data_IF_810790730822
#
_entry.id   IF_810790730822
#
_cell.length_a   1.000
_cell.length_b   1.000
_cell.length_c   1.000
_cell.angle_alpha   90.00
_cell.angle_beta   90.00
_cell.angle_gamma   90.00
#
_symmetry.space_group_name_H-M   'P 1'
#
loop_
_entity.id
_entity.type
_entity.pdbx_description
1 polymer ?
#
# COMPACT_ATOMS: atom_id res chain seq x y z
N UNK A 1 -6.09 -6.87 -7.10
CA UNK A 1 -6.54 -5.35 -6.60
C UNK A 1 -6.00 -4.76 -7.91
N UNK A 2 -6.15 -3.54 -8.50
CA UNK A 2 -5.07 -2.56 -9.14
C UNK A 2 -4.63 -1.87 -8.48
N UNK A 3 -5.13 -0.83 -7.35
CA UNK A 3 -4.82 -0.09 -6.02
C UNK A 3 -3.79 -0.72 -5.48
N UNK A 4 -4.07 -1.97 -4.88
CA UNK A 4 -3.48 -2.71 -4.11
C UNK A 4 -1.78 -2.81 -4.86
N UNK A 5 -1.93 -3.01 -5.89
CA UNK A 5 -0.70 -3.75 -6.55
C UNK A 5 0.00 -2.52 -6.75
N UNK A 6 -0.22 -1.28 -7.19
CA UNK A 6 0.22 0.17 -7.00
C UNK A 6 0.82 0.90 -5.58
N UNK A 7 -0.44 0.09 -4.47
CA UNK A 7 0.06 0.55 -3.12
C UNK A 7 1.47 -0.04 -2.90
N UNK A 8 2.17 -1.68 -3.54
CA UNK A 8 3.22 -2.54 -3.07
C UNK A 8 4.07 -1.93 -3.80
N UNK A 9 3.99 -1.33 -5.00
CA UNK A 9 5.14 -0.98 -6.20
C UNK A 9 5.79 -0.06 -5.54
N UNK A 10 4.99 0.76 -5.38
CA UNK A 10 5.45 2.32 -4.44
C UNK A 10 5.84 2.28 -3.14
N UNK A 11 5.46 1.67 -2.27
CA UNK A 11 6.18 1.20 -0.96
C UNK A 11 7.44 0.88 -1.00
N UNK A 12 6.97 -0.69 -1.79
CA UNK A 12 8.80 -1.06 -2.32
C UNK A 12 9.54 0.06 -2.51
N UNK A 13 9.08 0.82 -3.63
CA UNK A 13 9.76 2.01 -3.94
C UNK A 13 10.76 3.36 -3.17
N UNK A 14 9.96 3.51 -2.22
CA UNK A 14 10.15 3.57 -1.41
C UNK A 14 9.10 5.71 -0.90
N UNK A 15 8.19 5.39 -1.36
CA UNK A 15 7.05 5.98 -1.76
C UNK A 15 5.87 6.31 -0.35
N UNK A 16 5.95 7.66 0.16
CA UNK A 16 5.45 7.73 1.42
C UNK A 16 3.52 6.88 1.15
N UNK A 17 3.02 6.93 1.91
CA UNK A 17 1.43 6.63 2.19
C UNK A 17 0.80 7.83 1.44
N UNK A 18 1.42 8.76 2.02
CA UNK A 18 0.52 10.26 1.51
C UNK A 18 0.70 10.28 -0.25
N UNK A 19 1.27 9.92 -0.58
CA UNK A 19 2.31 10.37 -2.11
C UNK A 19 1.25 8.79 -2.73
N UNK A 20 1.01 7.51 -2.40
CA UNK A 20 0.80 6.70 -2.96
C UNK A 20 -1.05 6.97 -2.87
N UNK A 21 -1.71 7.73 -1.92
CA UNK A 21 -2.63 7.74 -2.20
C UNK A 21 -3.46 8.99 -2.95
N UNK A 22 -2.24 9.76 -3.25
CA UNK A 22 -2.78 10.97 -3.99
C UNK A 22 -2.37 10.56 -5.59
N UNK A 23 -1.71 9.50 -5.50
CA UNK A 23 -1.68 8.94 -6.81
C UNK A 23 -3.04 8.24 -7.40
N UNK A 24 -3.35 7.58 -6.21
CA UNK A 24 -4.56 6.57 -6.80
C UNK A 24 -5.73 6.97 -6.36
N UNK A 25 -5.48 8.57 -5.80
CA UNK A 25 -7.14 9.22 -5.69
C UNK A 25 -7.94 8.92 -5.15
N UNK A 26 -7.44 8.04 -3.97
CA UNK A 26 -8.12 7.43 -2.62
C UNK A 26 -7.40 8.30 -1.14
N UNK A 27 -8.24 8.27 -0.20
CA UNK A 27 -7.39 8.30 0.69
C UNK A 27 -6.62 7.68 1.47
N UNK A 28 -5.90 8.48 2.21
CA UNK A 28 -4.58 7.70 3.49
C UNK A 28 -5.25 6.60 4.34
N UNK A 29 -6.46 6.60 4.45
CA UNK A 29 -6.72 5.56 5.52
C UNK A 29 -7.14 4.36 4.31
N UNK A 30 -7.57 4.54 3.33
CA UNK A 30 -7.90 3.35 2.28
C UNK A 30 -6.15 2.65 1.81
N UNK A 31 -5.17 3.59 2.02
CA UNK A 31 -3.54 2.86 2.09
C UNK A 31 -2.77 2.30 3.48
N UNK A 32 -3.16 2.72 4.08
CA UNK A 32 -3.00 2.49 5.67
C UNK A 32 -3.74 1.11 5.75
N UNK A 33 -4.67 0.49 5.31
CA UNK A 33 -5.42 -0.52 5.23
C UNK A 33 -5.06 -1.62 4.29
N UNK A 34 -4.21 -1.23 3.33
CA UNK A 34 -3.27 -1.78 2.54
C UNK A 34 -2.27 -2.62 3.04
N UNK A 35 -1.21 -1.15 3.88
CA UNK A 35 -0.10 -1.72 4.33
C UNK A 35 -0.62 -3.03 5.89
N UNK A 36 -1.72 -2.80 6.65
CA UNK A 36 -2.14 -3.57 7.19
C UNK A 36 -1.93 -4.99 6.91
N UNK A 37 -2.81 -5.11 5.67
CA UNK A 37 -2.67 -6.14 5.13
C UNK A 37 -1.48 -7.08 4.37
N UNK A 38 -0.38 -6.31 3.61
CA UNK A 38 0.97 -6.07 3.09
C UNK A 38 1.79 -6.88 4.26
N UNK A 39 1.84 -6.30 5.46
CA UNK A 39 2.61 -6.65 6.76
C UNK A 39 2.11 -8.36 7.27
N UNK A 40 0.55 -8.29 7.25
CA UNK A 40 0.47 -9.25 6.90
C UNK A 40 0.55 -10.47 6.61
N UNK A 41 0.35 -10.69 5.44
CA UNK A 41 0.88 -11.18 4.07
C UNK A 41 2.64 -11.67 4.72
N UNK A 42 3.40 -10.84 3.97
CA UNK A 42 4.86 -10.67 4.30
C UNK A 42 4.76 -11.76 5.43
N UNK A 43 4.91 -11.31 6.58
CA UNK A 43 4.22 -12.18 7.78
C UNK A 43 4.45 -13.64 7.30
N UNK A 44 3.21 -13.84 7.13
CA UNK A 44 2.51 -15.37 6.85
C UNK A 44 3.38 -16.27 5.72
N UNK A 45 4.15 -15.65 4.94
CA UNK A 45 5.11 -16.10 3.88
C UNK A 45 6.37 -16.60 4.01
N UNK A 46 6.89 -16.32 5.57
CA UNK A 46 8.10 -16.34 6.52
C UNK A 46 7.97 -17.49 6.84
#
# INVERSE_FOLDING_TARGET
MAIYNDFVAGYESGMTMVEIAKRNNVSERTIYRYKAYYDKVKKQEE
#
